data_IF_862771437513
#
_entry.id   IF_862771437513
#
_cell.length_a   1.000
_cell.length_b   1.000
_cell.length_c   1.000
_cell.angle_alpha   90.00
_cell.angle_beta   90.00
_cell.angle_gamma   90.00
#
_symmetry.space_group_name_H-M   'P 1'
#
loop_
_entity.id
_entity.type
_entity.pdbx_description
1 polymer ?
#
# COMPACT_ATOMS: atom_id res chain seq x y z
N UNK A 1 0.42 -24.77 -4.96
CA UNK A 1 0.49 -23.24 -3.90
C UNK A 1 1.29 -22.34 -3.90
N UNK A 2 1.24 -20.98 -3.60
CA UNK A 2 1.83 -20.01 -4.21
C UNK A 2 2.59 -19.58 -2.61
N UNK A 3 3.59 -19.60 -3.09
CA UNK A 3 4.76 -18.48 -1.88
C UNK A 3 4.78 -17.45 -2.18
N UNK A 4 3.94 -16.40 -0.65
CA UNK A 4 3.59 -14.92 -1.01
C UNK A 4 4.56 -14.29 0.41
N UNK A 5 5.17 -13.41 -0.03
CA UNK A 5 6.23 -12.49 0.81
C UNK A 5 5.50 -11.27 0.82
N UNK A 6 5.00 -10.59 2.54
CA UNK A 6 4.60 -9.44 2.58
C UNK A 6 5.75 -8.63 3.62
N UNK A 7 5.80 -7.25 2.91
CA UNK A 7 6.89 -6.82 3.64
C UNK A 7 6.37 -5.66 3.97
N UNK A 8 5.90 -4.94 5.72
CA UNK A 8 5.31 -3.77 6.32
C UNK A 8 6.73 -2.95 6.44
N UNK A 9 6.79 -2.41 5.78
CA UNK A 9 7.86 -1.21 6.05
C UNK A 9 7.80 0.18 6.79
N UNK A 10 8.33 0.77 7.75
CA UNK A 10 7.97 1.72 8.21
C UNK A 10 6.79 1.54 9.81
N UNK A 11 6.26 2.27 10.33
CA UNK A 11 4.89 1.64 10.99
C UNK A 11 3.96 2.01 10.37
N UNK A 12 3.33 2.22 9.81
CA UNK A 12 2.18 2.52 8.80
C UNK A 12 2.45 0.99 8.13
N UNK A 13 3.16 0.41 7.49
CA UNK A 13 3.42 -1.13 6.92
C UNK A 13 3.74 -1.51 7.93
N UNK A 14 3.94 -1.58 9.01
CA UNK A 14 4.58 -2.71 9.81
C UNK A 14 3.04 -2.99 10.57
N UNK A 15 2.01 -1.55 10.96
CA UNK A 15 0.46 -1.48 11.56
C UNK A 15 -0.49 -2.30 10.23
N UNK A 16 -0.43 -2.11 9.12
CA UNK A 16 -1.03 -2.81 7.93
C UNK A 16 -0.72 -4.10 8.25
N UNK A 17 0.12 -4.63 8.22
CA UNK A 17 0.53 -6.23 8.83
C UNK A 17 0.47 -6.61 9.64
N UNK A 18 0.69 -5.99 10.56
CA UNK A 18 0.15 -6.65 12.29
C UNK A 18 -1.10 -6.63 12.00
N UNK A 19 -2.14 -5.98 11.19
CA UNK A 19 -3.88 -5.67 11.00
C UNK A 19 -3.54 -7.35 9.98
N UNK A 20 -3.21 -7.77 9.36
CA UNK A 20 -3.11 -8.58 7.94
C UNK A 20 -3.33 -10.27 8.95
N UNK A 21 -1.85 -10.04 9.52
CA UNK A 21 -1.97 -10.93 10.98
C UNK A 21 -2.50 -11.05 11.61
N UNK A 22 -3.40 -10.46 12.69
CA UNK A 22 -4.31 -10.70 13.11
C UNK A 22 -5.82 -10.91 12.43
N UNK A 23 -6.10 -10.51 11.19
CA UNK A 23 -7.37 -11.48 10.60
C UNK A 23 -7.12 -12.67 10.22
N UNK A 24 -5.67 -13.34 10.04
CA UNK A 24 -5.37 -14.74 9.69
C UNK A 24 -4.97 -15.73 10.64
N UNK A 25 -4.54 -15.24 12.11
CA UNK A 25 -4.65 -16.12 13.14
C UNK A 25 -6.52 -16.24 13.35
N UNK A 26 -7.15 -15.76 13.00
CA UNK A 26 -8.40 -15.45 13.57
C UNK A 26 -8.57 -14.98 15.11
N UNK A 27 -10.02 -14.26 15.24
CA UNK A 27 -10.05 -13.50 16.65
C UNK A 27 -10.00 -14.71 17.71
N UNK A 28 -8.86 -15.26 17.99
CA UNK A 28 -8.55 -16.22 19.23
C UNK A 28 -7.95 -15.61 20.11
N UNK A 29 -8.11 -15.72 21.10
CA UNK A 29 -7.65 -14.71 22.52
C UNK A 29 -6.21 -15.11 22.25
N UNK A 30 -5.33 -14.15 23.54
CA UNK A 30 -3.76 -14.45 23.86
C UNK A 30 -3.38 -15.17 23.54
N UNK A 31 -3.57 -16.52 24.50
CA UNK A 31 -3.47 -17.98 24.47
C UNK A 31 -3.39 -19.06 23.30
N UNK A 32 -4.17 -18.56 22.51
CA UNK A 32 -4.71 -19.01 20.86
C UNK A 32 -3.14 -19.02 19.72
N UNK A 33 -2.53 -17.57 20.45
CA UNK A 33 -1.57 -17.00 19.51
C UNK A 33 -0.50 -17.87 19.41
N UNK A 34 -0.05 -18.30 20.87
CA UNK A 34 1.16 -18.98 21.17
C UNK A 34 1.41 -20.62 20.56
N UNK A 35 0.30 -21.00 20.32
CA UNK A 35 -0.24 -22.56 19.54
C UNK A 35 -0.72 -22.70 18.45
N UNK A 36 -1.37 -21.65 17.93
CA UNK A 36 -2.05 -21.34 16.78
C UNK A 36 -0.94 -21.07 15.74
N UNK A 37 -0.60 -21.92 14.29
CA UNK A 37 -0.47 -21.52 13.37
C UNK A 37 -0.92 -20.65 12.64
N UNK A 38 -0.42 -19.35 11.88
CA UNK A 38 -1.16 -18.03 10.81
C UNK A 38 -1.58 -19.46 10.26
N UNK A 39 -3.35 -19.09 9.46
CA UNK A 39 -4.24 -19.89 9.04
C UNK A 39 -4.07 -18.81 7.80
N UNK A 40 -2.93 -18.63 6.87
CA UNK A 40 -3.20 -17.87 5.69
C UNK A 40 -3.47 -19.22 4.45
N UNK A 41 -4.65 -19.04 3.39
CA UNK A 41 -4.77 -19.75 2.38
C UNK A 41 -3.80 -19.81 2.10
N UNK A 42 -2.72 -19.41 1.84
CA UNK A 42 -1.33 -19.58 1.06
C UNK A 42 0.11 -19.55 1.80
N UNK A 43 0.91 -20.19 1.59
CA UNK A 43 2.18 -19.88 1.88
C UNK A 43 2.64 -18.69 2.39
N UNK A 44 2.05 -17.74 3.25
CA UNK A 44 1.96 -16.70 3.18
C UNK A 44 3.61 -16.04 4.33
N UNK A 45 4.68 -15.55 3.76
CA UNK A 45 5.82 -15.09 4.87
C UNK A 45 5.74 -13.83 5.14
N UNK A 46 5.56 -13.03 6.55
CA UNK A 46 5.75 -11.86 6.64
C UNK A 46 6.89 -11.21 7.36
N UNK A 47 7.39 -10.11 7.36
CA UNK A 47 8.29 -9.45 7.74
C UNK A 47 7.67 -8.21 7.73
N UNK A 48 8.00 -7.28 9.14
CA UNK A 48 8.24 -6.08 9.39
C UNK A 48 9.29 -5.71 9.97
N UNK A 49 9.67 -4.71 8.92
CA UNK A 49 11.06 -4.12 9.32
C UNK A 49 11.00 -2.16 9.54
N UNK A 50 11.99 -1.84 10.52
CA UNK A 50 11.69 -0.74 10.95
C UNK A 50 12.97 -0.49 11.74
N UNK A 51 13.15 0.93 11.49
CA UNK A 51 13.98 1.70 12.25
C UNK A 51 13.74 1.91 13.58
N UNK A 52 12.58 2.31 13.74
CA UNK A 52 12.20 1.95 15.08
C UNK A 52 11.85 1.28 15.77
N UNK A 53 12.81 0.79 17.38
CA UNK A 53 12.37 -0.59 17.73
C UNK A 53 10.84 -0.51 18.37
N UNK A 54 10.89 0.92 18.84
CA UNK A 54 9.43 0.94 19.81
C UNK A 54 8.21 0.73 18.91
N UNK A 55 8.28 1.16 17.47
CA UNK A 55 7.43 0.76 16.62
C UNK A 55 7.03 -0.61 16.15
N UNK A 56 8.17 -1.71 16.25
CA UNK A 56 7.74 -3.55 16.32
C UNK A 56 7.79 -3.59 17.43
N UNK A 57 8.09 -3.54 19.20
CA UNK A 57 7.67 -3.32 20.42
C UNK A 57 6.37 -3.30 20.12
N UNK A 58 5.57 -2.59 19.51
CA UNK A 58 4.41 -1.91 19.63
C UNK A 58 3.52 -3.11 18.82
N UNK A 59 3.56 -3.92 17.72
CA UNK A 59 2.87 -4.64 17.45
C UNK A 59 2.71 -6.11 18.14
N UNK A 60 1.22 -6.16 17.96
CA UNK A 60 0.11 -6.73 18.45
C UNK A 60 0.89 -8.35 17.90
N UNK A 61 0.18 -8.70 16.68
CA UNK A 61 -0.21 -9.40 16.14
C UNK A 61 1.24 -10.39 15.46
N UNK A 62 2.12 -9.49 15.06
CA UNK A 62 3.41 -10.07 14.19
C UNK A 62 4.04 -10.96 15.43
N UNK A 63 5.27 -11.90 14.73
CA UNK A 63 5.65 -12.61 15.81
C UNK A 63 7.09 -12.03 16.19
N UNK A 64 7.56 -12.04 17.09
CA UNK A 64 8.96 -11.64 17.00
C UNK A 64 10.24 -11.78 16.17
N UNK A 65 10.20 -13.43 15.52
CA UNK A 65 11.12 -13.73 14.79
C UNK A 65 10.91 -13.33 13.34
N UNK A 66 9.46 -12.31 13.31
CA UNK A 66 8.72 -11.94 11.94
C UNK A 66 8.90 -10.21 11.82
N UNK A 67 9.96 -9.60 13.03
CA UNK A 67 10.07 -8.22 13.11
C UNK A 67 11.39 -7.80 13.21
N UNK A 68 11.85 -7.57 11.98
CA UNK A 68 12.82 -6.72 11.66
C UNK A 68 13.96 -5.71 12.16
N UNK A 69 14.29 -5.60 12.88
CA UNK A 69 15.02 -4.48 13.60
C UNK A 69 16.30 -3.52 12.49
N UNK A 70 15.96 -3.06 11.85
CA UNK A 70 17.45 -2.15 11.39
C UNK A 70 18.33 -0.99 11.91
N UNK A 71 19.07 -1.57 12.66
CA UNK A 71 19.60 -0.87 13.90
C UNK A 71 19.63 0.97 13.30
N UNK A 72 19.59 2.32 13.83
CA UNK A 72 19.63 3.38 13.52
C UNK A 72 19.43 4.22 14.37
N UNK A 73 19.82 4.40 15.74
CA UNK A 73 19.72 5.21 17.01
C UNK A 73 18.34 5.14 17.41
N UNK A 74 17.20 6.12 17.33
CA UNK A 74 16.21 6.51 17.51
C UNK A 74 14.87 6.50 16.53
N UNK A 75 15.21 5.77 15.30
CA UNK A 75 14.77 5.91 13.87
C UNK A 75 15.29 7.02 13.03
N UNK A 76 14.79 7.26 11.89
CA UNK A 76 15.27 8.21 10.93
C UNK A 76 14.06 9.19 10.93
N UNK A 77 12.73 9.59 11.30
CA UNK A 77 12.09 10.67 11.74
C UNK A 77 11.33 10.58 9.98
N UNK A 78 11.06 11.72 9.97
CA UNK A 78 10.60 12.51 8.31
C UNK A 78 11.74 12.11 7.51
N UNK A 79 12.51 12.10 7.83
CA UNK A 79 13.98 12.39 6.80
C UNK A 79 14.66 11.09 5.69
N UNK A 80 13.87 11.34 4.68
CA UNK A 80 14.01 10.52 3.60
C UNK A 80 15.80 10.17 2.85
N UNK A 81 16.78 11.25 3.13
CA UNK A 81 18.05 11.44 2.71
C UNK A 81 18.72 10.09 3.90
N UNK A 82 18.76 10.39 5.07
CA UNK A 82 19.30 9.60 6.39
C UNK A 82 18.48 7.86 6.51
N UNK A 83 17.18 8.16 5.39
CA UNK A 83 17.04 6.57 5.35
C UNK A 83 17.14 5.98 4.38
N UNK A 84 17.57 6.34 3.68
CA UNK A 84 18.17 6.17 2.36
C UNK A 84 19.52 5.63 2.43
N UNK A 85 20.42 6.34 3.45
CA UNK A 85 21.76 5.86 3.82
C UNK A 85 21.45 4.55 4.75
N UNK A 86 20.49 4.71 5.66
CA UNK A 86 20.43 3.09 6.71
C UNK A 86 20.08 2.21 5.79
N UNK A 87 19.50 2.52 4.86
CA UNK A 87 18.93 1.19 4.10
C UNK A 87 19.86 0.64 3.21
N UNK A 88 20.77 1.46 2.99
CA UNK A 88 22.16 1.08 2.06
C UNK A 88 23.45 -0.07 2.70
N UNK A 89 23.80 0.90 4.33
CA UNK A 89 24.10 0.04 5.33
C UNK A 89 23.96 -1.25 5.43
N UNK A 90 22.33 -1.17 5.88
CA UNK A 90 22.50 -2.73 6.33
C UNK A 90 21.23 -3.54 5.21
N UNK A 91 21.47 -3.28 3.73
CA UNK A 91 21.11 -3.33 2.68
C UNK A 91 21.10 -5.24 2.73
N UNK A 92 22.48 -5.47 3.42
CA UNK A 92 22.83 -7.28 3.28
C UNK A 92 22.03 -7.87 4.51
N UNK A 93 21.72 -7.51 5.66
CA UNK A 93 20.74 -7.81 7.01
C UNK A 93 19.86 -7.97 6.39
N UNK A 94 19.12 -6.74 5.52
CA UNK A 94 18.03 -7.15 5.11
C UNK A 94 17.15 -8.04 3.81
N UNK A 95 18.06 -7.98 3.69
CA UNK A 95 18.28 -9.29 2.13
C UNK A 95 18.23 -10.60 2.72
N UNK A 96 19.57 -10.52 3.64
CA UNK A 96 19.68 -12.05 4.25
C UNK A 96 18.28 -12.39 5.29
N UNK A 97 17.49 -11.60 5.69
CA UNK A 97 16.46 -11.88 6.75
C UNK A 97 15.03 -12.53 5.21
N UNK A 98 15.31 -11.80 4.40
CA UNK A 98 14.03 -11.95 3.48
C UNK A 98 14.38 -13.18 2.73
N UNK A 99 15.89 -13.53 2.38
CA UNK A 99 16.16 -15.20 1.78
C UNK A 99 16.32 -16.62 2.68
N UNK A 100 16.45 -15.56 4.13
CA UNK A 100 16.26 -16.97 5.03
C UNK A 100 14.92 -17.36 4.55
N UNK A 101 13.95 -17.12 4.50
CA UNK A 101 12.10 -17.07 4.03
C UNK A 101 12.09 -18.08 3.08
N UNK A 102 13.20 -17.74 1.91
CA UNK A 102 12.83 -19.16 0.86
C UNK A 102 12.46 -18.53 -0.67
N UNK A 103 12.15 -19.01 -1.38
CA UNK A 103 11.57 -18.94 -2.72
C UNK A 103 9.98 -17.94 -2.69
N UNK A 104 9.83 -16.88 -3.16
CA UNK A 104 8.29 -16.45 -3.61
C UNK A 104 8.32 -16.36 -5.17
N UNK A 105 6.85 -16.67 -5.59
CA UNK A 105 6.31 -16.32 -6.60
C UNK A 105 5.34 -15.11 -6.11
N UNK A 106 5.29 -14.24 -5.55
CA UNK A 106 4.50 -12.92 -5.56
C UNK A 106 4.98 -12.39 -3.99
N UNK A 107 5.93 -11.07 -4.41
CA UNK A 107 5.64 -10.25 -3.22
C UNK A 107 5.60 -8.78 -3.29
N UNK A 108 4.65 -8.68 -2.06
CA UNK A 108 4.05 -7.09 -1.89
C UNK A 108 4.74 -6.67 -0.38
N UNK A 109 5.29 -5.08 -1.13
CA UNK A 109 5.71 -3.97 -0.02
C UNK A 109 4.44 -3.07 0.02
N UNK A 110 4.30 -3.27 1.38
CA UNK A 110 3.08 -2.15 2.26
C UNK A 110 3.87 -1.28 3.08
N UNK A 111 3.86 0.22 2.17
CA UNK A 111 4.72 1.41 3.12
C UNK A 111 3.51 2.76 3.18
N UNK A 112 4.17 3.78 4.00
CA UNK A 112 3.40 4.82 3.75
C UNK A 112 4.52 5.96 3.16
N UNK A 113 3.92 6.65 1.73
CA UNK A 113 4.71 7.67 0.90
C UNK A 113 5.65 8.70 1.69
N UNK A 114 4.80 8.95 2.72
CA UNK A 114 5.11 10.15 3.87
C UNK A 114 6.61 10.08 4.70
N UNK A 115 6.30 8.92 5.38
CA UNK A 115 7.24 8.47 6.21
C UNK A 115 8.76 8.72 6.08
N UNK A 116 9.62 8.70 6.98
CA UNK A 116 11.82 8.67 6.67
C UNK A 116 11.73 7.45 6.31
N UNK A 117 11.23 5.92 7.16
CA UNK A 117 12.14 4.34 6.99
C UNK A 117 10.99 4.20 5.87
N UNK A 118 9.75 3.95 5.91
CA UNK A 118 9.33 3.62 4.62
C UNK A 118 9.14 3.90 3.25
N UNK A 119 9.18 5.18 3.37
CA UNK A 119 9.14 5.72 1.95
C UNK A 119 10.54 5.88 1.36
N UNK A 120 12.16 5.48 2.11
CA UNK A 120 13.15 5.76 1.51
C UNK A 120 13.66 4.24 1.83
N UNK A 121 13.20 3.19 2.21
CA UNK A 121 13.12 1.54 1.77
C UNK A 121 12.70 0.93 0.98
N UNK A 122 11.49 1.96 0.97
CA UNK A 122 10.37 0.62 -0.24
C UNK A 122 11.27 0.91 -1.55
N UNK A 123 11.49 1.79 -2.13
CA UNK A 123 12.31 2.05 -3.59
C UNK A 123 13.56 1.02 -3.91
N UNK A 124 14.10 1.15 -2.85
CA UNK A 124 15.69 0.58 -2.79
C UNK A 124 14.93 -1.02 -2.15
N UNK A 125 14.19 -1.46 -1.57
CA UNK A 125 14.32 -2.64 -1.60
C UNK A 125 13.29 -3.18 -3.02
N UNK A 126 12.73 -2.64 -3.44
CA UNK A 126 12.11 -3.31 -4.93
C UNK A 126 12.47 -3.34 -5.75
N UNK A 127 13.90 -2.18 -5.78
CA UNK A 127 15.12 -2.38 -7.15
C UNK A 127 15.64 -3.90 -6.44
N UNK A 128 15.98 -4.15 -4.94
CA UNK A 128 16.41 -5.27 -5.04
C UNK A 128 16.14 -6.07 -5.06
N UNK A 129 14.59 -6.47 -4.58
CA UNK A 129 14.03 -7.63 -4.78
C UNK A 129 13.51 -8.30 -6.44
N UNK A 130 13.73 -7.38 -7.18
CA UNK A 130 13.62 -7.46 -8.92
C UNK A 130 14.54 -8.17 -9.26
N UNK A 131 15.88 -7.70 -8.96
CA UNK A 131 17.13 -8.14 -9.26
C UNK A 131 17.38 -10.21 -8.65
N UNK A 132 17.04 -10.01 -7.04
CA UNK A 132 16.80 -11.21 -6.91
C UNK A 132 15.75 -12.46 -7.04
N UNK A 133 14.71 -11.76 -6.74
CA UNK A 133 13.66 -12.48 -7.38
C UNK A 133 12.99 -12.48 -8.81
N UNK A 134 13.94 -12.34 -9.70
CA UNK A 134 13.51 -12.01 -11.52
C UNK A 134 12.01 -12.14 -11.80
N UNK A 135 11.43 -13.76 -11.35
CA UNK A 135 9.93 -14.03 -11.88
C UNK A 135 8.95 -14.21 -10.53
N UNK A 136 9.04 -13.54 -9.38
CA UNK A 136 8.35 -12.73 -8.55
C UNK A 136 7.53 -11.52 -8.65
N UNK A 137 6.77 -11.14 -9.56
CA UNK A 137 5.74 -9.75 -9.45
C UNK A 137 5.91 -9.06 -7.68
N UNK A 138 6.37 -7.91 -7.88
CA UNK A 138 6.68 -6.90 -6.89
C UNK A 138 5.33 -5.82 -6.87
N UNK A 139 4.81 -6.54 -5.82
CA UNK A 139 3.02 -4.78 -6.05
C UNK A 139 3.77 -4.37 -4.69
N UNK A 140 3.60 -2.83 -4.84
CA UNK A 140 3.82 -1.65 -3.95
C UNK A 140 2.36 -1.45 -3.23
N UNK A 141 2.40 -1.48 -2.15
CA UNK A 141 0.94 -0.58 -1.69
C UNK A 141 1.35 0.27 -0.84
N UNK A 142 1.13 1.44 -1.29
CA UNK A 142 1.51 3.11 -0.98
C UNK A 142 0.46 3.58 -0.27
N UNK A 143 0.54 3.80 0.76
CA UNK A 143 -0.52 5.08 1.81
C UNK A 143 -0.05 6.41 1.61
N UNK A 144 -0.83 7.28 1.03
CA UNK A 144 -0.91 8.53 0.76
C UNK A 144 -1.08 9.18 2.24
N UNK A 145 -0.44 10.34 2.85
CA UNK A 145 -0.50 10.96 4.08
C UNK A 145 -2.41 11.68 4.38
N UNK A 146 -2.43 11.84 5.31
CA UNK A 146 -3.76 13.46 5.62
C UNK A 146 -3.04 14.61 5.13
N UNK A 147 -3.80 15.45 4.17
CA UNK A 147 -3.51 16.55 3.75
C UNK A 147 -2.63 17.61 4.69
N UNK A 148 -3.54 17.41 6.11
CA UNK A 148 -3.58 18.27 7.32
C UNK A 148 -1.89 18.26 7.84
N UNK A 149 -1.06 16.99 7.50
CA UNK A 149 0.28 16.50 8.52
C UNK A 149 1.29 17.02 8.21
N UNK A 150 1.34 17.96 7.07
CA UNK A 150 2.39 19.22 7.26
C UNK A 150 3.30 18.87 5.96
N UNK A 151 4.08 20.00 5.28
CA UNK A 151 4.76 20.11 4.31
C UNK A 151 5.70 18.95 3.96
N UNK A 152 6.90 18.57 5.05
CA UNK A 152 7.41 17.55 5.20
C UNK A 152 6.56 16.18 4.42
N UNK A 153 5.68 16.41 4.95
CA UNK A 153 4.69 14.47 5.01
C UNK A 153 4.28 14.48 2.92
N UNK A 154 4.25 15.70 2.63
CA UNK A 154 3.26 15.79 1.73
C UNK A 154 5.12 15.91 0.46
N UNK A 155 6.07 16.21 0.84
CA UNK A 155 7.16 16.52 -0.16
C UNK A 155 7.83 14.69 -0.03
N UNK A 156 7.40 14.59 0.93
CA UNK A 156 8.13 12.40 0.86
C UNK A 156 7.28 11.94 0.30
N UNK A 157 6.08 12.28 0.59
CA UNK A 157 4.66 11.21 -0.49
C UNK A 157 5.17 11.60 -1.54
N UNK A 158 5.29 12.73 -2.66
CA UNK A 158 5.50 13.07 -3.70
C UNK A 158 6.85 12.51 -4.12
N UNK A 159 8.01 13.02 -3.38
CA UNK A 159 9.59 11.96 -3.69
C UNK A 159 9.03 10.22 -3.81
N UNK A 160 8.65 9.87 -3.05
CA UNK A 160 8.43 8.44 -2.43
C UNK A 160 7.68 7.58 -3.68
N UNK A 161 6.43 8.51 -3.96
CA UNK A 161 5.77 7.68 -5.26
C UNK A 161 6.55 7.66 -6.80
N UNK A 162 7.55 8.88 -6.98
CA UNK A 162 7.92 8.79 -8.32
C UNK A 162 9.47 7.87 -7.94
N UNK A 163 10.24 7.78 -6.83
CA UNK A 163 11.65 7.13 -6.75
C UNK A 163 10.65 5.15 -6.73
N UNK A 164 9.49 4.84 -6.07
CA UNK A 164 8.61 3.97 -6.18
C UNK A 164 8.51 3.46 -7.99
N UNK A 165 8.06 4.60 -8.77
CA UNK A 165 7.72 4.27 -10.17
C UNK A 165 8.71 4.20 -10.92
N UNK A 166 10.21 4.75 -10.59
CA UNK A 166 11.15 4.98 -11.22
C UNK A 166 12.11 3.33 -11.45
N UNK A 167 11.31 2.57 -10.22
CA UNK A 167 12.46 1.27 -9.95
C UNK A 167 10.99 0.38 -10.64
N UNK A 168 10.13 0.35 -11.35
CA UNK A 168 9.35 0.14 -12.10
C UNK A 168 8.62 -1.10 -11.42
N UNK A 169 7.77 -1.00 -10.01
CA UNK A 169 7.58 -2.51 -9.93
C UNK A 169 6.26 -3.07 -10.88
N UNK A 170 5.84 -4.18 -10.44
CA UNK A 170 4.68 -4.70 -11.19
C UNK A 170 3.85 -3.77 -11.06
N UNK A 171 3.40 -3.24 -10.01
CA UNK A 171 2.00 -2.15 -9.87
C UNK A 171 2.39 -1.72 -8.77
N UNK A 172 1.45 -0.16 -8.65
CA UNK A 172 1.47 0.39 -6.90
C UNK A 172 0.22 0.60 -6.86
N UNK A 173 -0.80 -0.16 -6.02
CA UNK A 173 -1.87 0.41 -5.21
C UNK A 173 -1.79 1.02 -4.53
N UNK A 174 -2.39 2.19 -4.46
CA UNK A 174 -2.45 3.90 -3.44
C UNK A 174 -3.84 2.89 -2.78
N UNK A 175 -3.50 3.81 -1.21
CA UNK A 175 -4.39 4.13 -0.20
C UNK A 175 -4.28 4.95 0.24
N UNK A 176 -5.64 6.23 0.06
CA UNK A 176 -5.46 7.32 0.48
C UNK A 176 -6.05 7.44 1.61
N UNK A 177 -5.31 8.22 3.51
CA UNK A 177 -5.74 8.19 4.07
C UNK A 177 -6.63 9.66 4.33
N UNK A 178 -6.35 10.86 3.49
CA UNK A 178 -7.54 11.32 3.48
C UNK A 178 -8.92 11.27 2.77
N UNK A 179 -8.62 10.91 1.82
CA UNK A 179 -9.85 10.12 0.85
C UNK A 179 -10.70 9.55 2.31
N UNK A 180 -10.21 8.42 3.30
CA UNK A 180 -11.09 7.27 4.02
C UNK A 180 -10.99 7.75 5.14
N UNK A 181 -10.39 8.95 5.60
CA UNK A 181 -11.03 10.04 6.80
C UNK A 181 -12.41 10.18 6.85
N UNK A 182 -13.26 10.40 5.37
CA UNK A 182 -14.59 10.86 5.40
C UNK A 182 -15.11 9.75 6.02
N UNK A 183 -15.10 8.62 5.66
CA UNK A 183 -15.38 7.37 6.42
C UNK A 183 -15.08 6.92 7.97
N UNK A 184 -14.34 7.71 8.47
CA UNK A 184 -13.67 7.36 9.46
C UNK A 184 -14.56 8.44 10.87
N UNK A 185 -14.12 7.77 11.66
CA UNK A 185 -14.41 8.80 12.64
C UNK A 185 -13.59 9.65 13.47
N UNK A 186 -13.06 9.04 14.55
CA UNK A 186 -11.83 10.82 15.14
C UNK A 186 -10.33 9.57 14.75
N UNK A 187 -9.38 10.52 14.38
CA UNK A 187 -8.17 10.07 14.16
C UNK A 187 -7.56 8.22 13.87
N UNK A 188 -7.71 8.58 15.32
CA UNK A 188 -6.97 7.20 15.62
C UNK A 188 -8.13 5.81 15.36
N UNK A 189 -9.27 5.70 15.68
CA UNK A 189 -10.16 5.10 14.49
C UNK A 189 -9.78 5.05 13.12
N UNK A 190 -9.61 5.81 12.60
CA UNK A 190 -9.59 5.90 11.69
C UNK A 190 -7.64 5.29 11.07
N UNK A 191 -6.87 5.59 11.06
CA UNK A 191 -5.61 4.31 11.14
C UNK A 191 -6.30 3.05 11.28
N UNK A 192 -6.83 3.15 12.39
CA UNK A 192 -7.37 1.26 12.83
C UNK A 192 -7.89 0.84 11.37
N UNK A 193 -8.90 1.30 11.13
CA UNK A 193 -9.96 1.57 9.84
C UNK A 193 -9.62 1.22 8.62
N UNK A 194 -8.58 1.83 8.71
CA UNK A 194 -7.99 2.36 7.29
C UNK A 194 -6.81 0.48 7.21
N UNK A 195 -6.04 0.70 8.46
CA UNK A 195 -5.48 -0.81 7.98
C UNK A 195 -6.46 -2.19 8.35
N UNK A 196 -7.19 -1.98 8.79
CA UNK A 196 -8.22 -3.07 8.41
C UNK A 196 -9.08 -3.25 6.94
N UNK A 197 -9.24 -2.44 6.78
CA UNK A 197 -9.78 -2.06 5.63
C UNK A 197 -9.03 -2.24 4.23
N UNK A 198 -7.61 -2.18 4.33
CA UNK A 198 -6.40 -2.35 3.44
C UNK A 198 -6.30 -3.89 3.66
N UNK A 199 -5.58 -4.38 4.96
CA UNK A 199 -5.78 -6.28 5.08
C UNK A 199 -6.66 -6.74 4.68
N UNK A 200 -8.01 -6.31 4.92
CA UNK A 200 -9.26 -7.39 4.42
C UNK A 200 -8.93 -7.73 2.97
N UNK A 201 -8.67 -6.32 1.97
CA UNK A 201 -8.46 -6.34 0.76
C UNK A 201 -7.65 -7.25 0.31
N UNK A 202 -6.33 -6.95 0.85
CA UNK A 202 -5.37 -7.81 0.56
C UNK A 202 -5.25 -9.18 0.98
N UNK A 203 -5.62 -9.19 2.03
CA UNK A 203 -5.75 -10.78 1.96
C UNK A 203 -7.45 -11.59 1.31
N UNK A 204 -8.16 -10.83 1.03
CA UNK A 204 -9.08 -11.56 -0.51
C UNK A 204 -8.19 -11.65 -1.54
N UNK A 205 -7.23 -10.77 -1.69
CA UNK A 205 -6.70 -10.71 -3.25
C UNK A 205 -5.93 -11.98 -3.12
N UNK A 206 -4.75 -12.27 -1.48
CA UNK A 206 -4.34 -13.47 -1.33
C UNK A 206 -4.80 -14.62 -2.07
N UNK A 207 -6.09 -14.85 -1.16
CA UNK A 207 -6.58 -16.19 -0.74
C UNK A 207 -7.44 -16.24 -2.28
N UNK A 208 -7.82 -15.55 -3.23
CA UNK A 208 -8.57 -15.51 -4.18
C UNK A 208 -7.36 -15.77 -5.61
N UNK A 209 -5.62 -15.82 -5.75
CA UNK A 209 -4.46 -15.85 -6.07
C UNK A 209 -4.53 -17.14 -6.05
N UNK A 210 -4.54 -17.79 -4.52
CA UNK A 210 -4.22 -19.23 -4.47
C UNK A 210 -4.94 -20.07 -4.59
N UNK A 211 -6.06 -20.18 -5.07
CA UNK A 211 -7.52 -20.91 -5.25
C UNK A 211 -7.15 -21.75 -6.55
N UNK A 212 -7.61 -23.28 -6.32
CA UNK A 212 -7.24 -23.99 -7.13
C UNK A 212 -8.36 -24.38 -8.38
N UNK A 213 -9.74 -23.51 -8.04
CA UNK A 213 -10.80 -23.56 -8.71
C UNK A 213 -10.55 -22.79 -10.13
N UNK A 214 -11.07 -23.68 -10.87
CA UNK A 214 -11.31 -23.60 -12.45
C UNK A 214 -11.69 -22.20 -13.38
N UNK A 215 -12.61 -21.53 -12.54
CA UNK A 215 -12.68 -20.12 -12.45
C UNK A 215 -12.15 -18.76 -12.10
N UNK A 216 -10.49 -18.98 -11.64
CA UNK A 216 -9.83 -17.97 -10.59
C UNK A 216 -8.94 -17.21 -11.51
N UNK A 217 -8.42 -16.51 -10.79
CA UNK A 217 -7.75 -15.56 -11.92
C UNK A 217 -6.29 -15.89 -11.09
N UNK A 218 -5.50 -15.86 -12.30
CA UNK A 218 -3.80 -16.07 -11.88
C UNK A 218 -3.07 -15.19 -11.78
N UNK A 219 -1.62 -15.59 -11.60
CA UNK A 219 -0.54 -14.70 -11.48
C UNK A 219 -0.49 -13.87 -12.73
N UNK A 220 -1.31 -14.37 -13.94
CA UNK A 220 -0.70 -13.77 -15.35
C UNK A 220 -1.56 -12.49 -15.13
N UNK A 221 -2.68 -12.79 -15.15
CA UNK A 221 -3.92 -12.00 -14.65
C UNK A 221 -3.59 -10.46 -14.43
N UNK A 222 -3.24 -10.56 -12.66
CA UNK A 222 -2.89 -9.87 -11.98
C UNK A 222 -1.86 -9.10 -12.32
N UNK A 223 -0.53 -9.37 -13.02
CA UNK A 223 0.53 -9.12 -13.87
C UNK A 223 -0.15 -8.15 -14.82
N UNK A 224 -0.79 -8.43 -15.82
CA UNK A 224 -1.91 -8.15 -16.95
C UNK A 224 -2.49 -6.92 -16.47
N UNK A 225 -2.87 -7.35 -15.34
CA UNK A 225 -4.07 -5.92 -14.70
C UNK A 225 -3.06 -4.97 -14.42
N UNK A 226 -1.86 -4.94 -13.33
CA UNK A 226 -0.91 -4.67 -12.81
C UNK A 226 -0.26 -3.17 -13.91
N UNK A 227 0.23 -4.12 -15.03
CA UNK A 227 1.19 -3.40 -16.22
C UNK A 227 -0.21 -2.50 -17.40
N UNK A 228 -1.57 -2.18 -16.67
CA UNK A 228 -2.36 -1.25 -17.23
C UNK A 228 -2.03 -0.28 -16.66
N UNK A 229 -2.02 0.53 -18.38
CA UNK A 229 -2.37 1.86 -17.77
C UNK A 229 -0.63 2.81 -17.01
N UNK A 230 -0.98 3.99 -16.81
CA UNK A 230 0.54 4.00 -16.00
C UNK A 230 1.24 2.94 -15.01
N UNK A 231 0.52 2.27 -14.53
CA UNK A 231 0.99 1.30 -13.27
C UNK A 231 0.82 1.74 -11.90
N UNK A 232 -0.22 2.59 -11.85
CA UNK A 232 -0.71 2.92 -10.72
C UNK A 232 -2.53 2.24 -10.68
N UNK A 233 -2.64 2.35 -9.37
CA UNK A 233 -4.25 1.73 -9.69
C UNK A 233 -4.61 1.66 -7.99
N UNK A 234 -6.04 1.27 -7.52
CA UNK A 234 -6.41 0.92 -6.44
C UNK A 234 -7.14 -0.14 -6.19
N UNK A 235 -8.22 -0.46 -4.75
CA UNK A 235 -8.56 -1.49 -4.57
C UNK A 235 -9.87 -0.76 -4.23
N UNK A 236 -10.75 -1.56 -4.95
CA UNK A 236 -12.63 -1.67 -4.58
C UNK A 236 -13.06 -2.78 -3.67
N UNK A 237 -14.00 -2.63 -3.32
CA UNK A 237 -14.86 -3.54 -2.18
C UNK A 237 -15.85 -3.30 -1.80
N UNK A 238 -16.76 -4.23 -1.97
CA UNK A 238 -18.11 -4.27 -1.28
C UNK A 238 -18.78 -6.03 -0.59
N UNK A 239 -19.17 -5.82 0.36
CA UNK A 239 -19.88 -7.13 0.73
C UNK A 239 -21.60 -7.00 0.57
N UNK A 240 -22.07 -7.64 0.30
CA UNK A 240 -23.31 -7.73 0.07
C UNK A 240 -24.35 -7.70 1.39
N UNK A 241 -25.22 -6.94 1.46
CA UNK A 241 -26.49 -7.15 2.34
C UNK A 241 -27.38 -8.27 1.75
N UNK A 242 -27.93 -8.34 2.46
CA UNK A 242 -29.18 -9.66 2.61
C UNK A 242 -30.26 -9.07 1.26
N UNK A 243 -30.59 -8.14 0.74
CA UNK A 243 -31.23 -7.49 -0.42
C UNK A 243 -30.48 -7.65 -1.50
N UNK A 244 -28.86 -7.19 -1.20
CA UNK A 244 -28.66 -7.07 -2.57
C UNK A 244 -27.99 -8.17 -3.52
N UNK A 245 -28.05 -7.98 -4.61
CA UNK A 245 -28.08 -8.61 -6.10
C UNK A 245 -26.54 -8.86 -6.31
N UNK A 246 -25.82 -9.66 -6.93
CA UNK A 246 -25.01 -9.87 -7.39
C UNK A 246 -24.50 -8.65 -8.25
N UNK A 247 -25.17 -8.68 -9.09
CA UNK A 247 -24.85 -6.75 -10.08
C UNK A 247 -24.56 -5.51 -8.75
N UNK A 248 -25.19 -5.67 -8.27
CA UNK A 248 -25.42 -4.46 -7.39
C UNK A 248 -24.15 -4.93 -6.39
N UNK A 249 -23.81 -5.58 -6.05
CA UNK A 249 -22.61 -5.94 -5.06
C UNK A 249 -21.14 -5.77 -5.92
N UNK A 250 -21.32 -6.11 -7.35
CA UNK A 250 -20.60 -5.84 -8.36
C UNK A 250 -20.11 -4.06 -8.59
N UNK A 251 -20.84 -3.69 -8.74
CA UNK A 251 -21.28 -2.35 -8.84
C UNK A 251 -20.93 -1.28 -7.33
N UNK A 252 -21.02 -1.51 -6.24
CA UNK A 252 -20.37 -1.64 -5.15
C UNK A 252 -19.41 -1.00 -5.02
N UNK A 253 -18.49 -2.39 -5.78
CA UNK A 253 -17.02 -2.16 -5.35
C UNK A 253 -16.19 -0.93 -6.33
N UNK A 254 -16.98 -0.91 -7.37
CA UNK A 254 -16.80 0.41 -8.61
C UNK A 254 -16.96 1.54 -7.65
N UNK A 255 -17.96 1.79 -6.50
CA UNK A 255 -18.43 3.18 -5.93
C UNK A 255 -17.19 3.53 -5.48
N UNK A 256 -17.36 5.42 -5.47
CA UNK A 256 -16.23 5.67 -4.66
C UNK A 256 -16.26 5.49 -3.14
N UNK A 257 -17.19 4.96 -2.41
CA UNK A 257 -17.29 4.06 -0.97
C UNK A 257 -16.58 3.04 -1.07
N UNK A 258 -16.58 2.13 -1.92
CA UNK A 258 -15.92 0.81 -2.08
C UNK A 258 -14.20 1.05 -2.13
N UNK A 259 -13.58 2.18 -2.74
CA UNK A 259 -12.56 2.26 -3.38
C UNK A 259 -11.58 2.92 -2.21
N UNK A 260 -10.27 2.74 -1.67
CA UNK A 260 -8.99 2.86 -0.78
C UNK A 260 -8.90 4.58 -1.68
N UNK A 261 -8.64 4.73 -3.02
CA UNK A 261 -8.38 5.78 -3.64
C UNK A 261 -9.70 6.54 -4.47
N UNK A 262 -9.47 8.19 -4.02
CA UNK A 262 -10.65 8.49 -4.93
C UNK A 262 -10.64 8.70 -6.60
N UNK A 263 -11.10 8.04 -7.27
CA UNK A 263 -10.73 7.94 -8.89
C UNK A 263 -12.46 7.68 -9.64
N UNK A 264 -12.13 8.07 -10.83
CA UNK A 264 -13.44 7.66 -10.80
C UNK A 264 -12.94 6.68 -11.89
N UNK A 265 -13.07 5.10 -11.56
CA UNK A 265 -12.61 4.10 -12.46
C UNK A 265 -13.70 4.01 -14.01
N UNK A 266 -14.57 4.62 -14.08
CA UNK A 266 -15.36 4.40 -15.73
C UNK A 266 -14.48 5.69 -16.63
N UNK A 267 -13.97 5.85 -16.18
CA UNK A 267 -13.29 7.46 -16.82
C UNK A 267 -11.74 7.26 -16.63
N UNK A 268 -11.02 7.25 -16.01
CA UNK A 268 -9.61 6.68 -15.52
C UNK A 268 -9.48 5.66 -15.32
N UNK A 269 -9.86 4.33 -15.43
CA UNK A 269 -9.45 3.39 -15.51
C UNK A 269 -9.19 2.32 -16.78
N UNK A 270 -8.15 1.65 -16.65
CA UNK A 270 -7.07 1.39 -17.68
C UNK A 270 -7.63 -0.40 -18.13
N UNK A 271 -7.25 -1.11 -16.87
CA UNK A 271 -7.80 -2.21 -16.40
C UNK A 271 -8.47 -2.40 -15.55
N UNK A 272 -9.28 -3.61 -14.81
CA UNK A 272 -9.59 -4.10 -13.89
C UNK A 272 -9.28 -5.93 -13.92
N UNK A 273 -9.30 -6.18 -12.18
CA UNK A 273 -9.91 -7.30 -12.34
C UNK A 273 -10.62 -7.75 -10.93
N UNK A 274 -11.34 -8.21 -11.36
CA UNK A 274 -12.77 -8.69 -10.27
C UNK A 274 -12.72 -9.75 -9.75
N UNK A 275 -12.65 -9.95 -8.38
CA UNK A 275 -12.57 -11.11 -7.62
C UNK A 275 -14.18 -11.41 -7.04
N UNK A 276 -14.93 -12.18 -7.14
CA UNK A 276 -16.25 -12.34 -6.32
C UNK A 276 -16.14 -13.47 -6.01
N UNK A 277 -16.91 -13.69 -4.73
CA UNK A 277 -16.56 -14.53 -3.33
C UNK A 277 -18.39 -14.74 -2.96
N UNK A 278 -18.87 -15.79 -2.97
CA UNK A 278 -19.91 -16.05 -2.35
C UNK A 278 -20.49 -17.61 -2.20
N UNK A 279 -21.65 -17.59 -1.26
CA UNK A 279 -22.49 -18.79 -1.90
C UNK A 279 -22.96 -19.58 -3.17
N UNK A 280 -22.65 -20.50 -3.95
CA UNK A 280 -23.41 -21.07 -5.34
C UNK A 280 -24.74 -20.30 -5.37
N UNK A 281 -26.03 -20.28 -4.59
CA UNK A 281 -26.96 -20.07 -4.85
C UNK A 281 -27.29 -18.45 -5.01
N UNK A 282 -26.41 -17.55 -4.65
CA UNK A 282 -26.45 -16.21 -5.14
C UNK A 282 -25.07 -15.82 -5.92
N UNK A 283 -24.28 -16.67 -6.75
CA UNK A 283 -23.36 -16.79 -7.93
C UNK A 283 -24.22 -16.87 -9.29
N UNK A 284 -24.99 -16.15 -9.82
CA UNK A 284 -25.87 -16.20 -10.97
C UNK A 284 -24.73 -15.90 -12.26
N UNK A 285 -24.03 -16.85 -12.83
CA UNK A 285 -22.51 -16.84 -13.61
C UNK A 285 -22.92 -16.00 -15.11
N UNK A 286 -24.21 -16.12 -15.23
CA UNK A 286 -24.97 -15.36 -16.59
C UNK A 286 -24.94 -14.18 -16.28
N UNK A 287 -25.39 -13.77 -15.22
CA UNK A 287 -25.87 -12.16 -14.97
C UNK A 287 -24.26 -11.71 -14.53
N UNK A 288 -23.29 -11.92 -13.64
CA UNK A 288 -21.72 -11.68 -13.59
C UNK A 288 -21.26 -11.61 -15.15
N UNK A 289 -21.62 -12.39 -15.77
CA UNK A 289 -20.64 -12.14 -17.30
C UNK A 289 -21.28 -11.24 -17.68
N UNK A 290 -22.33 -11.36 -18.26
CA UNK A 290 -23.10 -10.01 -18.91
C UNK A 290 -22.69 -8.63 -18.01
N UNK A 291 -22.57 -8.37 -16.75
CA UNK A 291 -22.45 -7.20 -15.98
C UNK A 291 -20.79 -6.80 -16.62
N UNK A 292 -20.64 -8.19 -16.33
CA UNK A 292 -18.59 -7.53 -16.78
C UNK A 292 -18.40 -7.34 -18.17
N UNK A 293 -18.97 -7.78 -19.58
CA UNK A 293 -19.19 -7.26 -20.40
C UNK A 293 -19.58 -6.08 -20.59
N UNK A 294 -20.45 -5.60 -19.87
CA UNK A 294 -21.00 -3.78 -19.86
C UNK A 294 -20.26 -3.27 -19.41
N UNK A 295 -18.99 -3.51 -17.98
CA UNK A 295 -18.42 -2.73 -17.38
C UNK A 295 -16.92 -2.82 -18.50
N UNK A 296 -16.93 -3.99 -19.35
CA UNK A 296 -15.74 -3.73 -20.52
C UNK A 296 -15.74 -3.14 -21.48
N UNK A 297 -16.76 -2.45 -21.71
CA UNK A 297 -17.13 -1.13 -22.62
C UNK A 297 -16.71 -0.17 -22.34
N UNK A 298 -16.57 -0.07 -20.88
CA UNK A 298 -16.34 1.74 -20.32
C UNK A 298 -15.00 1.68 -19.89
N UNK A 299 -14.21 0.59 -19.17
CA UNK A 299 -12.73 0.63 -18.47
C UNK A 299 -12.26 0.31 -19.57
N UNK A 300 -12.32 -0.71 -20.59
CA UNK A 300 -11.41 -1.83 -21.14
C UNK A 300 -11.35 -3.38 -20.82
N UNK A 301 -9.87 -3.47 -20.39
CA UNK A 301 -10.02 -4.97 -20.17
C UNK A 301 -10.04 -5.48 -18.90
N UNK A 302 -11.19 -5.98 -18.69
CA UNK A 302 -11.60 -6.65 -17.36
C UNK A 302 -11.74 -8.37 -17.24
N UNK A 303 -10.59 -8.80 -16.11
CA UNK A 303 -10.28 -9.90 -15.79
C UNK A 303 -11.16 -10.42 -14.95
N UNK A 304 -12.04 -11.76 -14.56
CA UNK A 304 -13.25 -11.79 -13.33
C UNK A 304 -12.14 -13.40 -12.82
N UNK A 305 -12.19 -13.24 -11.70
CA UNK A 305 -12.35 -14.88 -10.49
C UNK A 305 -13.82 -14.90 -10.03
N UNK A 306 -14.46 -16.38 -9.73
CA UNK A 306 -15.51 -16.87 -9.51
C UNK A 306 -15.05 -17.65 -8.13
N UNK A 307 -15.06 -17.29 -6.77
CA UNK A 307 -14.97 -18.28 -5.76
C UNK A 307 -16.40 -18.79 -4.65
N UNK A 308 -16.61 -20.15 -4.65
CA UNK A 308 -17.63 -20.68 -4.00
C UNK A 308 -17.67 -20.79 -3.07
N UNK A 309 -17.64 -19.97 -2.06
CA UNK A 309 -17.41 -20.09 -0.65
C UNK A 309 -18.88 -19.67 0.01
N UNK A 310 -19.60 -20.54 1.06
CA UNK A 310 -20.44 -19.96 2.40
C UNK A 310 -20.29 -18.83 2.84
N UNK A 311 -21.15 -17.95 2.59
CA UNK A 311 -21.23 -16.54 2.67
C UNK A 311 -22.46 -15.77 2.01
N UNK A 312 -22.37 -14.62 2.10
CA UNK A 312 -22.80 -13.50 1.36
C UNK A 312 -22.00 -13.21 0.49
N UNK A 313 -22.51 -12.72 -0.87
CA UNK A 313 -21.63 -12.45 -1.80
C UNK A 313 -20.08 -11.06 -1.31
N UNK A 314 -19.00 -11.24 -1.78
CA UNK A 314 -18.19 -10.33 -1.45
C UNK A 314 -17.33 -9.74 -3.02
N UNK A 315 -17.10 -8.86 -2.94
CA UNK A 315 -16.82 -8.51 -4.32
C UNK A 315 -15.40 -7.38 -4.45
N UNK A 316 -13.80 -7.86 -4.11
CA UNK A 316 -12.57 -6.99 -4.76
C UNK A 316 -12.73 -6.92 -6.06
N UNK A 317 -12.32 -5.71 -6.29
CA UNK A 317 -12.03 -5.14 -7.58
C UNK A 317 -10.58 -4.51 -7.55
N UNK A 318 -9.52 -4.65 -8.69
CA UNK A 318 -8.64 -3.98 -8.87
C UNK A 318 -8.26 -3.43 -10.12
N UNK A 319 -7.92 -2.25 -9.53
CA UNK A 319 -8.24 -1.05 -10.69
C UNK A 319 -6.59 -0.60 -11.19
N UNK A 320 -6.14 -0.52 -12.17
CA UNK A 320 -5.33 0.39 -13.24
C UNK A 320 -5.35 0.80 -13.58
N UNK A 321 -5.46 2.72 -13.83
CA UNK A 321 -5.30 3.83 -13.83
C UNK A 321 -4.71 4.26 -14.97
N UNK A 322 -5.42 5.28 -15.84
CA UNK A 322 -4.64 5.63 -17.38
C UNK A 322 -4.68 7.37 -16.83
N UNK A 323 -5.03 7.58 -15.95
CA UNK A 323 -4.37 9.10 -15.55
C UNK A 323 -5.36 9.02 -13.82
N UNK A 324 -4.53 10.23 -13.56
CA UNK A 324 -4.58 9.57 -11.55
C UNK A 324 -4.24 11.51 -11.34
N UNK A 325 -5.86 12.26 -11.55
CA UNK A 325 -5.52 13.92 -11.54
C UNK A 325 -5.59 13.96 -9.93
N UNK A 326 -6.10 13.38 -8.66
CA UNK A 326 -5.67 13.53 -7.70
C UNK A 326 -4.32 13.19 -6.83
N UNK A 327 -3.48 12.57 -7.99
CA UNK A 327 -1.97 12.20 -7.59
C UNK A 327 -1.50 13.73 -8.32
N UNK A 328 -1.77 14.05 -9.61
CA UNK A 328 -1.04 15.04 -9.69
C UNK A 328 -1.58 16.61 -8.99
N UNK A 329 -2.65 16.87 -8.25
CA UNK A 329 -3.09 17.30 -7.16
C UNK A 329 -2.37 17.26 -6.13
N UNK A 330 -1.68 16.58 -5.69
CA UNK A 330 -0.94 16.26 -4.30
C UNK A 330 0.89 16.30 -4.97
N UNK A 331 1.08 16.46 -6.18
CA UNK A 331 2.52 16.95 -6.26
C UNK A 331 2.44 18.46 -6.84
N UNK A 332 1.66 18.92 -6.85
CA UNK A 332 1.37 20.70 -7.24
C UNK A 332 1.78 21.24 -5.88
N UNK A 333 0.52 20.90 -4.87
CA UNK A 333 0.83 20.88 -3.56
C UNK A 333 2.16 20.86 -2.81
N UNK A 334 2.84 20.18 -3.52
CA UNK A 334 3.92 19.26 -2.63
C UNK A 334 4.84 20.29 -3.65
N UNK A 335 4.99 20.61 -4.98
CA UNK A 335 5.56 20.86 -5.19
C UNK A 335 5.97 23.13 -4.96
N UNK A 336 4.61 23.28 -4.73
CA UNK A 336 3.75 25.06 -3.89
C UNK A 336 4.80 25.02 -2.47
N UNK A 337 4.82 23.69 -1.80
CA UNK A 337 5.55 23.58 -0.27
C UNK A 337 6.95 24.17 -0.21
N UNK A 338 7.26 23.36 -1.25
CA UNK A 338 8.79 22.66 -1.63
C UNK A 338 9.45 24.56 -1.55
N UNK A 339 8.30 25.22 -3.27
CA UNK A 339 9.39 26.85 -3.47
C UNK A 339 8.81 27.73 -2.35
N UNK A 340 7.34 27.80 -1.35
CA UNK A 340 7.87 28.29 -0.02
C UNK A 340 8.66 28.40 0.43
N UNK A 341 8.89 27.20 1.20
CA UNK A 341 10.15 26.75 1.86
C UNK A 341 11.76 27.03 1.84
N UNK A 342 11.47 27.00 0.39
CA UNK A 342 12.94 28.04 -0.28
C UNK A 342 12.94 29.30 -0.53
N UNK A 343 11.98 29.93 -0.53
CA UNK A 343 11.95 31.32 -0.36
C UNK A 343 11.69 32.03 1.08
N UNK A 344 11.10 31.17 1.75
CA UNK A 344 11.49 31.74 3.02
C UNK A 344 12.93 31.54 3.55
N UNK A 345 13.46 30.41 3.31
CA UNK A 345 14.94 30.53 3.47
C UNK A 345 16.02 31.54 3.14
N UNK A 346 15.86 31.34 1.72
CA UNK A 346 16.59 32.37 0.94
C UNK A 346 16.13 33.88 1.50
N UNK A 347 15.08 34.44 1.91
CA UNK A 347 15.12 35.70 2.65
C UNK A 347 15.37 35.67 3.87
N UNK A 348 15.49 34.63 4.80
CA UNK A 348 16.26 34.72 6.33
C UNK A 348 17.37 34.32 5.78
N UNK A 349 18.31 33.94 4.96
CA UNK A 349 19.99 34.04 4.85
C UNK A 349 19.57 35.70 4.07
N UNK A 350 19.55 36.29 3.34
CA UNK A 350 20.03 37.69 2.96
C UNK A 350 19.19 38.38 3.62
N UNK A 351 18.40 38.57 5.16
CA UNK A 351 18.60 39.25 6.37
C UNK A 351 19.61 39.30 7.36
N UNK A 352 20.43 37.67 7.44
CA UNK A 352 21.12 37.44 7.73
C UNK A 352 22.62 37.87 7.30
N UNK A 353 22.67 37.73 6.06
CA UNK A 353 23.97 38.55 5.62
C UNK A 353 23.75 39.83 5.39
N UNK A 354 22.77 40.62 5.46
CA UNK A 354 22.76 41.96 5.74
C UNK A 354 23.21 42.69 6.81
N UNK A 355 22.62 41.58 7.66
CA UNK A 355 22.93 41.96 9.54
C UNK A 355 24.48 41.55 9.62
N UNK A 356 25.22 41.05 8.91
CA UNK A 356 26.63 40.63 9.06
C UNK A 356 27.27 41.87 8.63
N UNK A 357 26.81 42.14 7.48
CA UNK A 357 27.78 43.19 6.40
C UNK A 357 27.65 44.25 7.58
N UNK A 358 26.61 44.87 7.92
CA UNK A 358 26.10 45.51 9.14
C UNK A 358 27.30 45.49 10.14
N UNK A 359 27.44 44.44 10.84
CA UNK A 359 28.17 44.45 12.05
C UNK A 359 30.57 44.47 11.23
N UNK A 360 30.40 43.84 10.10
CA UNK A 360 31.62 44.34 9.56
C UNK A 360 32.03 45.29 9.72
N UNK A 361 30.72 46.40 8.76
CA UNK A 361 31.02 47.72 8.47
C UNK A 361 31.71 48.44 10.04
N UNK A 362 31.25 48.10 11.23
CA UNK A 362 31.41 48.45 12.59
C UNK A 362 32.21 47.95 13.18
N UNK A 363 32.73 46.92 12.98
CA UNK A 363 33.93 46.17 13.48
C UNK A 363 35.41 46.73 13.42
N UNK A 364 35.59 47.65 12.30
CA UNK A 364 36.87 48.87 12.18
C UNK A 364 36.84 50.18 12.97
N UNK A 365 35.15 50.29 13.92
CA UNK A 365 35.36 51.86 14.47
C UNK A 365 35.41 51.11 15.54
N UNK A 366 35.62 49.89 16.42
CA UNK A 366 35.70 49.52 17.66
C UNK A 366 37.48 48.95 17.68
#
# INVERSE_FOLDING_TARGET
MLNILVLGLGQCGNRILDAMNREAFGRGGTFAKYYTRQKFPASVKTIAINTAINDLKGLVDTRAKDRLHVPHLHGVGANRTLGKQVFEDNKEIIMGEIDKRGTFDLIFIITSAAGGSGSSFAPLLVRELKETYTNAPVVCITVLPFREEGSIFLQNAAFCLKDIIDEKPTGVLIVDNQYLKKYAGDIKSAYDKINNTTARRLLFLIEALNSEMLMVTDLGDLKTVMNGGIGIGTMGFYEASKDSTIKSAILGSFKPSGLLFPTNVYKEGARAMLIIKGDKKYLDLDLITKTIEELSTEIGQVFKGVLIQRGRPRVLSLFTLNSVPELEKLYTAAAEAIRFEKERRDQSRNRLDSAFSHIEDLEPIY
#
